data_IF_989250171701
#
_entry.id   IF_989250171701
#
_cell.length_a   1.000
_cell.length_b   1.000
_cell.length_c   1.000
_cell.angle_alpha   90.00
_cell.angle_beta   90.00
_cell.angle_gamma   90.00
#
_symmetry.space_group_name_H-M   'P 1'
#
loop_
_entity.id
_entity.type
_entity.pdbx_description
1 polymer ?
#
# COMPACT_ATOMS: atom_id res chain seq x y z
N UNK A 1 -1.08 7.99 3.68
CA UNK A 1 0.13 7.26 3.52
C UNK A 1 1.27 8.38 3.88
N UNK A 2 2.43 8.17 4.96
CA UNK A 2 3.15 8.47 5.42
C UNK A 2 4.46 8.23 4.84
N UNK A 3 5.23 8.84 4.49
CA UNK A 3 6.61 8.81 3.75
C UNK A 3 7.61 9.18 4.48
N UNK A 4 8.34 7.95 4.88
CA UNK A 4 9.57 7.94 5.94
C UNK A 4 10.80 8.58 4.48
N UNK A 5 11.36 9.77 4.73
CA UNK A 5 12.21 9.67 4.02
C UNK A 5 13.74 8.92 4.43
N UNK A 6 13.98 8.93 5.80
CA UNK A 6 15.43 8.42 5.82
C UNK A 6 15.32 6.74 5.69
N UNK A 7 14.02 5.98 5.99
CA UNK A 7 13.81 5.10 5.59
C UNK A 7 13.00 4.33 4.14
N UNK A 8 13.00 5.26 3.49
CA UNK A 8 12.42 4.92 2.00
C UNK A 8 11.17 4.15 1.73
N UNK A 9 10.49 4.33 3.21
CA UNK A 9 9.34 3.47 3.54
C UNK A 9 7.96 4.34 3.47
N UNK A 10 7.32 3.99 3.02
CA UNK A 10 5.60 4.26 2.97
C UNK A 10 5.00 3.72 4.22
N UNK A 11 4.39 4.64 5.06
CA UNK A 11 3.75 3.79 6.29
C UNK A 11 2.37 4.18 5.97
N UNK A 12 1.56 3.41 6.30
CA UNK A 12 -0.12 3.57 6.70
C UNK A 12 -0.86 2.73 7.65
N UNK A 13 -1.57 2.99 8.51
CA UNK A 13 -2.14 2.67 9.27
C UNK A 13 -3.39 2.15 8.64
N UNK A 14 -3.21 0.49 8.75
CA UNK A 14 -4.70 -0.38 8.44
C UNK A 14 -5.71 0.15 9.48
N UNK A 15 -7.29 -0.22 8.90
CA UNK A 15 -7.99 0.34 9.68
C UNK A 15 -8.69 -1.23 11.04
N UNK A 16 -7.81 -2.21 10.72
CA UNK A 16 -7.36 -2.78 11.94
C UNK A 16 -6.30 -2.95 13.42
N UNK A 17 -5.77 -1.79 12.70
CA UNK A 17 -5.27 -1.32 14.08
C UNK A 17 -3.64 -1.68 13.47
N UNK A 18 -3.54 -2.51 12.63
CA UNK A 18 -1.53 -2.75 11.88
C UNK A 18 -1.37 -1.82 11.21
N UNK A 19 0.17 -1.34 11.13
CA UNK A 19 0.68 -0.28 10.47
C UNK A 19 0.93 -1.54 9.16
N UNK A 20 0.58 -1.01 7.48
CA UNK A 20 1.44 -1.40 6.88
C UNK A 20 2.37 -0.88 6.54
N UNK A 21 3.92 -1.21 5.91
CA UNK A 21 5.03 -0.67 5.46
C UNK A 21 5.69 -1.37 3.87
N UNK A 22 5.70 -0.38 2.91
CA UNK A 22 6.50 -0.92 1.59
C UNK A 22 7.21 0.22 1.28
N UNK A 23 8.85 -0.42 0.37
CA UNK A 23 9.51 0.25 0.21
C UNK A 23 9.69 0.87 -1.37
N UNK A 24 9.85 1.82 -1.37
CA UNK A 24 10.06 2.35 -2.96
C UNK A 24 10.99 1.02 -3.61
N UNK A 25 11.46 0.43 -3.21
CA UNK A 25 12.36 -0.95 -4.07
C UNK A 25 11.31 -1.60 -4.68
N UNK A 26 10.10 -2.31 -3.68
CA UNK A 26 9.13 -3.16 -3.40
C UNK A 26 8.59 -2.38 -5.02
N UNK A 27 8.34 -1.65 -4.48
CA UNK A 27 7.22 -0.28 -5.75
C UNK A 27 8.00 -0.24 -7.27
N UNK A 28 9.03 -0.79 -7.12
CA UNK A 28 10.05 -0.39 -8.75
C UNK A 28 9.85 -2.11 -9.29
N UNK A 29 9.84 -3.21 -8.34
CA UNK A 29 10.09 -4.51 -8.95
C UNK A 29 8.57 -5.29 -9.28
N UNK A 30 7.55 -4.32 -8.69
CA UNK A 30 6.41 -4.38 -8.88
C UNK A 30 5.13 -5.23 -7.66
N UNK A 31 6.41 -5.46 -6.33
CA UNK A 31 5.93 -5.99 -5.07
C UNK A 31 4.78 -4.80 -4.72
N UNK A 32 3.28 -5.10 -4.85
CA UNK A 32 2.04 -4.07 -4.60
C UNK A 32 1.23 -4.67 -3.32
N UNK A 33 1.93 -5.41 -2.84
CA UNK A 33 0.79 -6.28 -2.26
C UNK A 33 1.55 -6.50 -1.25
N UNK A 34 1.06 -5.91 0.46
CA UNK A 34 1.01 -6.60 1.48
C UNK A 34 0.22 -7.18 2.16
N UNK A 35 0.66 -8.07 2.78
CA UNK A 35 -0.42 -9.22 4.02
C UNK A 35 -0.16 -8.07 5.36
N UNK A 36 -1.02 -7.77 6.19
CA UNK A 36 -1.58 -7.94 7.49
C UNK A 36 -1.04 -8.87 8.29
N UNK A 37 -0.35 -9.20 9.89
CA UNK A 37 -0.25 -9.75 10.04
C UNK A 37 -1.26 -10.09 11.08
N UNK A 38 -2.50 -9.43 11.38
CA UNK A 38 -3.36 -9.80 12.45
C UNK A 38 -4.60 -9.61 11.37
N UNK A 39 -4.42 -9.43 10.29
CA UNK A 39 -5.77 -9.68 9.50
C UNK A 39 -5.56 -10.72 7.77
N UNK A 40 -6.97 -11.20 8.09
CA UNK A 40 -6.97 -11.82 6.87
C UNK A 40 -6.97 -10.73 5.24
N UNK A 41 -6.41 -9.34 5.63
CA UNK A 41 -6.85 -8.21 4.53
C UNK A 41 -5.33 -8.45 3.70
N UNK A 42 -5.85 -7.34 2.62
CA UNK A 42 -4.55 -7.67 1.48
C UNK A 42 -4.80 -6.15 1.34
N UNK A 43 -3.64 -4.81 1.28
CA UNK A 43 -3.75 -4.20 0.47
C UNK A 43 -2.74 -4.12 -0.34
N UNK A 44 -3.37 -3.48 -1.73
CA UNK A 44 -2.83 -3.12 -3.09
C UNK A 44 -2.72 -1.85 -3.18
N UNK A 45 -1.29 -1.41 -3.40
CA UNK A 45 -0.70 -0.43 -3.45
C UNK A 45 -1.30 0.15 -4.92
N UNK A 46 -1.64 0.81 -5.56
CA UNK A 46 -2.28 1.29 -6.88
C UNK A 46 -1.38 2.66 -6.80
N UNK A 47 0.02 2.40 -7.87
CA UNK A 47 0.45 3.77 -8.13
C UNK A 47 1.15 3.51 -10.03
N UNK A 48 1.42 4.82 -10.12
CA UNK A 48 2.01 4.80 -11.60
C UNK A 48 3.62 4.46 -11.59
N UNK A 49 4.46 4.08 -12.36
CA UNK A 49 5.33 3.95 -12.41
C UNK A 49 6.15 5.14 -13.49
N UNK A 50 5.09 5.77 -13.83
CA UNK A 50 6.00 7.10 -14.80
C UNK A 50 6.60 7.95 -13.24
N UNK A 51 5.36 7.70 -12.54
CA UNK A 51 5.53 8.72 -11.30
C UNK A 51 7.16 8.81 -10.50
N UNK A 52 7.36 7.68 -10.83
CA UNK A 52 8.53 6.86 -10.19
C UNK A 52 9.59 7.25 -10.97
N UNK A 53 9.69 7.28 -11.97
CA UNK A 53 10.49 7.20 -13.59
C UNK A 53 10.47 8.53 -14.07
N UNK A 54 9.69 9.65 -14.09
CA UNK A 54 9.75 11.30 -14.47
C UNK A 54 10.42 12.44 -14.13
N UNK A 55 11.54 12.41 -14.94
CA UNK A 55 12.27 13.54 -14.99
C UNK A 55 11.84 14.79 -15.10
N UNK A 56 11.15 15.38 -14.57
CA UNK A 56 10.52 16.69 -14.88
C UNK A 56 9.97 17.01 -13.51
N UNK A 57 10.39 18.27 -12.74
CA UNK A 57 9.67 19.51 -12.25
C UNK A 57 8.52 18.92 -11.60
N UNK A 58 8.39 18.82 -10.19
CA UNK A 58 9.05 19.44 -9.42
C UNK A 58 8.76 19.32 -7.47
N UNK A 59 9.71 19.49 -6.69
CA UNK A 59 10.18 19.21 -5.19
C UNK A 59 8.83 18.71 -4.48
N UNK A 60 7.45 19.62 -4.88
CA UNK A 60 6.58 19.79 -4.18
C UNK A 60 5.10 19.35 -4.48
N UNK A 61 5.34 18.33 -5.46
CA UNK A 61 4.43 17.35 -6.07
C UNK A 61 3.87 16.41 -4.90
N UNK A 62 2.89 16.70 -4.52
CA UNK A 62 1.89 15.68 -3.28
C UNK A 62 2.20 14.48 -4.18
N UNK A 63 2.91 13.52 -3.57
CA UNK A 63 2.66 11.93 -3.84
C UNK A 63 0.80 11.54 -3.97
N UNK A 64 0.39 12.31 -4.56
CA UNK A 64 -1.68 12.27 -4.55
C UNK A 64 -2.10 10.41 -5.68
N UNK A 65 -1.10 10.19 -6.38
CA UNK A 65 -1.30 9.36 -7.00
C UNK A 65 -1.17 8.09 -6.65
N UNK A 66 -1.03 7.57 -4.97
CA UNK A 66 -0.55 6.59 -4.42
C UNK A 66 -1.85 6.17 -3.69
N UNK A 67 -2.90 5.18 -4.31
CA UNK A 67 -4.39 4.80 -3.80
C UNK A 67 -3.92 3.33 -3.68
N UNK A 68 -4.09 2.69 -1.64
CA UNK A 68 -4.29 2.00 -1.28
C UNK A 68 -5.51 1.18 -1.55
N UNK A 69 -5.76 0.14 -2.00
CA UNK A 69 -6.96 -0.31 -1.86
C UNK A 69 -6.88 -1.84 -0.97
N UNK A 70 -7.62 -1.59 0.17
CA UNK A 70 -7.89 -2.96 0.63
C UNK A 70 -9.10 -3.45 0.58
N UNK A 71 -8.50 -5.09 0.21
CA UNK A 71 -9.20 -6.02 -0.03
C UNK A 71 -9.08 -6.97 1.17
N UNK A 72 -10.30 -7.12 1.83
CA UNK A 72 -10.47 -8.42 2.53
C UNK A 72 -10.66 -9.75 1.95
N UNK A 73 -9.66 -10.41 2.26
CA UNK A 73 -9.25 -11.90 1.88
C UNK A 73 -9.77 -13.04 2.55
N UNK A 74 -11.33 -12.16 3.29
CA UNK A 74 -12.35 -13.71 3.57
C UNK A 74 -13.13 -13.92 2.57
N UNK A 75 -12.70 -14.99 1.97
CA UNK A 75 -13.25 -16.34 1.42
C UNK A 75 -14.40 -15.97 2.47
N UNK A 76 -15.68 -15.64 2.27
CA UNK A 76 -16.70 -16.26 2.75
C UNK A 76 -17.33 -17.73 2.24
N UNK A 77 -16.13 -18.33 3.68
CA UNK A 77 -16.87 -19.90 3.23
C UNK A 77 -18.38 -19.75 3.69
N UNK A 78 -19.19 -20.33 3.38
CA UNK A 78 -20.42 -19.75 3.60
C UNK A 78 -21.05 -20.78 4.82
N UNK A 79 -21.18 -19.65 6.17
CA UNK A 79 -21.64 -20.55 6.98
C UNK A 79 -22.75 -19.38 7.49
N UNK A 80 -23.69 -19.69 6.82
CA UNK A 80 -25.00 -19.12 7.67
C UNK A 80 -25.51 -20.70 8.66
N UNK A 81 -25.35 -20.42 9.79
CA UNK A 81 -25.65 -21.03 11.13
C UNK A 81 -26.11 -19.99 12.25
N UNK A 82 -27.58 -20.24 12.29
CA UNK A 82 -28.31 -19.84 13.59
C UNK A 82 -28.99 -18.57 13.11
#
# INVERSE_FOLDING_TARGET
MEWNEELKVYTYPFPCGDLFQITKDELKIGEEIARCPSCSLYSTTIYNMEDFVGSRSDPNESFRGVLLRFRCGITRNGGRNS
#
